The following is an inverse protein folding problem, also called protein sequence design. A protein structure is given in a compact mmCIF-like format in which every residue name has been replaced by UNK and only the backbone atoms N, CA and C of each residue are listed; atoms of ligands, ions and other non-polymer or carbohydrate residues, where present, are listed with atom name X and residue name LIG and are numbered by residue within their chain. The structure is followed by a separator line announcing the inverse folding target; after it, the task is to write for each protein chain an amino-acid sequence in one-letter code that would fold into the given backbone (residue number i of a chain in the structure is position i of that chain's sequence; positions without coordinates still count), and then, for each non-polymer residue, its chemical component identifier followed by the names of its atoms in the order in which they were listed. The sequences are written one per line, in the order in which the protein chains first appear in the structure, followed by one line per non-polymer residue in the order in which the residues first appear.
data_IF_884405260994
#
_entry.id   IF_884405260994
#
_cell.length_a   1.000
_cell.length_b   1.000
_cell.length_c   1.000
_cell.angle_alpha   90.00
_cell.angle_beta   90.00
_cell.angle_gamma   90.00
#
_symmetry.space_group_name_H-M   'P 1'
#
loop_
_entity.id
_entity.type
_entity.pdbx_description
1 polymer ?
#
# COMPACT_ATOMS: atom_id res chain seq x y z
N UNK A 1 26.22 18.39 -0.80
CA UNK A 1 25.80 17.44 -1.25
C UNK A 1 24.54 17.28 -1.83
N UNK A 2 23.79 17.03 -2.90
CA UNK A 2 22.17 16.94 -2.70
C UNK A 2 21.99 15.41 -1.96
N UNK A 3 20.65 16.03 -0.91
CA UNK A 3 20.51 14.72 0.03
C UNK A 3 19.86 13.83 -0.88
N UNK A 4 20.66 12.61 -0.45
CA UNK A 4 20.15 11.01 -1.40
C UNK A 4 18.35 11.04 -0.89
N UNK A 5 17.56 10.43 -2.04
CA UNK A 5 16.44 10.79 -1.70
C UNK A 5 15.47 9.59 -1.40
N UNK A 6 16.38 9.06 -0.45
CA UNK A 6 16.02 7.00 -0.26
C UNK A 6 15.92 7.52 1.01
N UNK A 7 15.02 6.59 1.70
CA UNK A 7 14.86 6.26 3.27
C UNK A 7 15.65 4.93 3.22
N UNK A 8 16.80 4.62 3.75
CA UNK A 8 17.53 3.14 3.65
C UNK A 8 17.29 2.75 5.13
N UNK A 9 17.45 3.37 6.33
CA UNK A 9 17.23 3.50 7.51
C UNK A 9 16.17 2.71 8.37
N UNK A 10 15.20 3.74 7.86
CA UNK A 10 13.29 3.49 8.59
C UNK A 10 13.46 3.50 9.80
N UNK A 11 12.71 2.28 10.59
CA UNK A 11 13.00 2.51 12.01
C UNK A 11 14.35 1.75 12.48
N UNK A 12 14.91 1.48 11.71
CA UNK A 12 15.93 0.68 12.26
C UNK A 12 15.75 -0.89 12.88
N UNK A 13 16.89 -0.82 13.90
CA UNK A 13 16.37 -2.52 14.48
C UNK A 13 15.49 -3.02 15.62
N UNK A 14 14.74 -1.40 15.89
CA UNK A 14 13.65 -1.72 16.71
C UNK A 14 12.36 -0.79 16.73
N UNK A 15 11.77 -0.83 15.72
CA UNK A 15 10.65 -0.65 15.12
C UNK A 15 9.56 -0.38 15.97
N UNK A 16 8.54 0.67 15.96
CA UNK A 16 7.77 1.45 16.96
C UNK A 16 6.67 -0.31 17.40
N UNK A 17 6.41 0.04 18.34
CA UNK A 17 5.31 -0.99 18.92
C UNK A 17 4.07 -1.01 18.79
N UNK A 18 3.53 -1.25 17.82
CA UNK A 18 2.31 -1.31 17.21
C UNK A 18 0.66 -1.46 18.30
N UNK A 19 0.85 -2.05 19.46
CA UNK A 19 -0.16 -2.49 19.86
C UNK A 19 -1.27 -2.85 19.69
N UNK A 20 -1.52 -3.54 17.99
CA UNK A 20 -2.60 -4.59 17.90
C UNK A 20 -4.12 -4.00 18.46
N UNK A 21 -4.84 -3.91 18.51
CA UNK A 21 -6.23 -4.63 19.27
C UNK A 21 -6.67 -5.65 20.17
N UNK A 22 -6.80 -5.48 21.36
CA UNK A 22 -7.30 -6.59 22.08
C UNK A 22 -5.90 -7.63 22.27
N UNK A 23 -4.38 -6.93 22.12
CA UNK A 23 -3.17 -7.70 22.15
C UNK A 23 -2.46 -8.65 20.99
N UNK A 24 -3.51 -8.28 20.25
CA UNK A 24 -2.70 -9.11 18.72
C UNK A 24 -1.40 -8.50 18.51
N UNK A 25 -0.79 -10.32 18.23
CA UNK A 25 0.60 -10.19 17.89
C UNK A 25 0.70 -9.60 16.32
N UNK A 26 0.01 -9.91 15.59
CA UNK A 26 -0.04 -9.83 13.94
C UNK A 26 -1.64 -9.13 13.63
N UNK A 27 -1.22 -8.18 12.89
CA UNK A 27 -2.56 -7.45 11.87
C UNK A 27 -2.76 -8.46 10.46
N UNK A 28 -3.33 -8.79 10.14
CA UNK A 28 -3.54 -9.78 8.67
C UNK A 28 -4.48 -8.68 7.92
N UNK A 29 -4.51 -8.88 6.56
CA UNK A 29 -5.19 -7.71 6.03
C UNK A 29 -5.17 -8.68 4.14
N UNK A 30 -6.17 -8.56 3.91
CA UNK A 30 -6.60 -9.50 3.22
C UNK A 30 -7.00 -8.56 1.98
N UNK A 31 -6.94 -8.37 0.88
CA UNK A 31 -6.42 -6.61 -0.03
C UNK A 31 -7.03 -7.86 -1.31
N UNK A 32 -8.30 -7.17 -1.73
CA UNK A 32 -9.27 -8.05 -3.16
C UNK A 32 -8.68 -6.67 -3.95
N UNK A 33 -7.95 -7.07 -5.00
CA UNK A 33 -7.46 -5.77 -6.30
C UNK A 33 -9.00 -6.19 -7.56
N UNK A 34 -9.90 -5.14 -7.14
CA UNK A 34 -10.99 -5.32 -8.16
C UNK A 34 -10.64 -4.24 -9.44
N UNK A 35 -10.05 -5.31 -10.65
CA UNK A 35 -10.07 -4.21 -11.75
C UNK A 35 -10.76 -4.64 -12.79
N UNK A 36 -11.36 -5.71 -13.06
CA UNK A 36 -11.91 -6.23 -14.04
C UNK A 36 -13.52 -4.86 -14.81
N UNK A 37 -12.29 -4.50 -16.24
CA UNK A 37 -13.04 -3.09 -16.58
C UNK A 37 -12.27 -2.18 -16.67
N UNK A 38 -11.50 -2.26 -15.45
CA UNK A 38 -10.33 -1.12 -15.69
C UNK A 38 -8.74 -0.84 -16.06
N UNK A 39 -8.82 -2.19 -17.04
CA UNK A 39 -7.61 -2.68 -17.67
C UNK A 39 -7.27 -2.06 -18.94
N UNK A 40 -6.54 -2.21 -19.65
CA UNK A 40 -6.07 -1.31 -21.11
C UNK A 40 -6.89 -2.14 -22.00
N UNK A 41 -7.57 -1.64 -23.05
CA UNK A 41 -8.67 -1.71 -23.63
C UNK A 41 -8.88 -0.98 -24.53
N UNK A 42 -9.38 -1.49 -25.68
CA UNK A 42 -9.48 -0.83 -27.30
C UNK A 42 -10.84 0.33 -27.10
N UNK A 43 -11.84 -0.88 -26.30
CA UNK A 43 -12.68 -0.33 -26.04
C UNK A 43 -12.85 0.98 -24.68
N UNK A 44 -11.99 1.25 -24.37
CA UNK A 44 -11.49 2.37 -23.42
C UNK A 44 -10.74 3.58 -23.80
N UNK A 45 -10.49 3.29 -25.09
CA UNK A 45 -9.74 4.06 -25.64
C UNK A 45 -8.38 3.97 -25.69
N UNK A 46 -7.92 2.84 -25.40
CA UNK A 46 -6.60 2.76 -24.82
C UNK A 46 -6.00 2.19 -26.19
N UNK A 47 -4.21 2.96 -26.64
CA UNK A 47 -3.61 2.26 -27.72
C UNK A 47 -3.71 0.89 -28.17
N UNK A 48 -3.73 0.10 -27.05
CA UNK A 48 -3.01 -1.47 -26.94
C UNK A 48 -4.05 -2.31 -26.14
N UNK A 49 -4.43 -3.39 -26.13
CA UNK A 49 -5.01 -4.08 -24.98
C UNK A 49 -4.10 -4.47 -23.75
N UNK A 50 -4.87 -5.33 -23.05
CA UNK A 50 -3.75 -5.17 -21.44
C UNK A 50 -2.85 -6.67 -22.05
N UNK A 51 -1.63 -6.89 -21.45
CA UNK A 51 -0.67 -7.56 -21.49
C UNK A 51 0.02 -8.23 -19.99
N UNK A 52 -0.70 -7.60 -18.64
CA UNK A 52 -0.08 -7.95 -17.68
C UNK A 52 -1.11 -8.72 -17.01
N UNK A 53 -0.78 -9.68 -15.72
CA UNK A 53 -1.25 -10.31 -14.66
C UNK A 53 -2.84 -11.09 -15.31
N UNK A 54 -2.36 -12.25 -16.25
CA UNK A 54 -3.57 -12.86 -16.81
C UNK A 54 -2.72 -14.38 -17.31
N UNK A 55 -3.23 -15.69 -17.27
CA UNK A 55 -3.11 -16.28 -17.13
C UNK A 55 -2.15 -17.02 -18.72
N UNK A 56 -2.07 -15.93 -19.54
CA UNK A 56 -1.08 -15.75 -20.79
C UNK A 56 -0.04 -15.13 -19.83
N UNK A 57 1.27 -15.78 -19.69
CA UNK A 57 2.26 -15.44 -19.06
C UNK A 57 3.10 -14.73 -20.13
N UNK A 58 3.51 -13.61 -20.09
CA UNK A 58 4.47 -12.73 -20.97
C UNK A 58 3.73 -12.23 -22.35
N UNK A 59 2.45 -12.87 -22.25
CA UNK A 59 1.68 -11.89 -23.18
C UNK A 59 1.60 -10.04 -23.90
N UNK A 60 2.26 -9.99 -24.99
CA UNK A 60 2.11 -9.32 -25.97
C UNK A 60 0.58 -8.16 -25.84
N UNK A 61 0.61 -6.76 -25.35
CA UNK A 61 0.55 -5.91 -25.78
C UNK A 61 -0.77 -6.31 -27.56
N UNK A 62 -1.63 -5.73 -27.83
CA UNK A 62 -2.03 -5.86 -29.09
C UNK A 62 -2.31 -4.23 -29.64
N UNK A 63 -1.64 -3.34 -30.42
CA UNK A 63 -1.79 -2.18 -30.67
C UNK A 63 -2.93 -1.97 -31.48
N UNK A 64 -4.20 -1.36 -31.37
CA UNK A 64 -5.05 -0.92 -31.98
C UNK A 64 -6.37 -2.44 -31.92
N UNK A 65 -5.71 -3.02 -31.72
CA UNK A 65 -6.45 -4.58 -31.42
C UNK A 65 -6.90 -4.88 -30.00
N UNK A 66 -8.38 -5.60 -30.22
CA UNK A 66 -9.35 -6.33 -28.90
C UNK A 66 -8.28 -7.61 -28.81
N UNK A 67 -7.70 -7.93 -27.49
CA UNK A 67 -7.55 -9.52 -27.28
C UNK A 67 -8.71 -10.13 -26.93
N UNK A 68 -9.39 -10.65 -27.63
CA UNK A 68 -10.59 -11.46 -27.13
C UNK A 68 -9.96 -12.72 -25.75
N UNK A 69 -9.14 -13.20 -25.62
CA UNK A 69 -8.63 -14.26 -24.80
C UNK A 69 -8.34 -13.27 -23.07
N UNK A 70 -7.82 -12.46 -23.54
CA UNK A 70 -7.45 -11.55 -22.06
C UNK A 70 -8.54 -11.09 -21.33
N UNK A 71 -9.68 -10.12 -22.76
CA UNK A 71 -10.63 -9.63 -22.20
C UNK A 71 -11.72 -11.09 -21.12
N UNK A 72 -11.75 -12.12 -22.11
CA UNK A 72 -12.44 -13.16 -21.09
C UNK A 72 -11.90 -13.66 -20.26
N UNK A 73 -10.52 -13.31 -19.60
CA UNK A 73 -9.88 -13.70 -18.21
C UNK A 73 -10.54 -12.56 -17.25
N UNK A 74 -10.53 -11.28 -17.72
CA UNK A 74 -11.30 -9.91 -16.92
C UNK A 74 -12.64 -10.36 -16.67
N UNK A 75 -13.59 -10.80 -17.67
CA UNK A 75 -14.56 -11.24 -17.92
C UNK A 75 -15.02 -12.31 -16.21
N UNK A 76 -14.24 -13.40 -16.60
CA UNK A 76 -14.30 -14.59 -15.65
C UNK A 76 -14.09 -14.05 -14.31
N UNK A 77 -12.91 -13.22 -14.09
CA UNK A 77 -13.11 -12.36 -12.97
C UNK A 77 -14.26 -11.67 -12.04
N UNK A 78 -14.81 -10.77 -12.76
CA UNK A 78 -16.21 -10.38 -12.47
C UNK A 78 -17.44 -11.11 -12.24
N UNK A 79 -17.24 -12.33 -13.54
CA UNK A 79 -18.36 -13.27 -13.20
C UNK A 79 -18.45 -14.30 -12.49
N UNK A 80 -17.15 -14.61 -12.09
CA UNK A 80 -17.21 -15.89 -11.80
C UNK A 80 -16.38 -15.85 -9.88
N UNK A 81 -14.94 -15.34 -10.45
CA UNK A 81 -14.11 -15.08 -9.33
C UNK A 81 -14.58 -14.36 -8.77
N UNK A 82 -14.77 -13.47 -8.55
CA UNK A 82 -15.33 -12.31 -7.43
C UNK A 82 -16.12 -13.09 -6.99
N UNK A 83 -17.42 -13.33 -7.32
CA UNK A 83 -18.79 -13.85 -6.25
C UNK A 83 -18.02 -14.91 -5.53
N UNK A 84 -17.07 -16.13 -6.25
CA UNK A 84 -16.68 -17.05 -5.02
C UNK A 84 -16.13 -16.74 -4.30
N UNK A 85 -15.14 -15.21 -4.51
CA UNK A 85 -14.16 -14.86 -3.05
C UNK A 85 -15.26 -13.96 -2.67
N UNK A 86 -16.40 -13.81 -3.04
CA UNK A 86 -17.37 -13.18 -1.66
C UNK A 86 -18.09 -13.92 -1.04
N UNK A 87 -18.51 -15.03 -1.77
CA UNK A 87 -19.12 -16.06 -0.85
C UNK A 87 -18.22 -16.66 0.28
N UNK A 88 -16.60 -16.92 -0.06
CA UNK A 88 -15.55 -16.77 0.78
C UNK A 88 -15.38 -16.19 1.95
N UNK A 89 -15.72 -14.91 1.67
CA UNK A 89 -15.23 -13.57 2.48
C UNK A 89 -15.63 -12.45 2.95
N UNK A 90 -17.20 -12.76 2.99
CA UNK A 90 -17.88 -11.58 3.46
C UNK A 90 -17.92 -11.55 4.67
N UNK A 91 -17.53 -12.64 5.56
CA UNK A 91 -18.37 -12.44 6.98
C UNK A 91 -16.39 -11.74 7.38
N UNK A 92 -15.62 -11.40 6.36
CA UNK A 92 -14.04 -11.12 7.15
C UNK A 92 -14.24 -9.70 6.78
N UNK A 93 -13.24 -8.51 7.37
CA UNK A 93 -13.12 -7.33 7.32
C UNK A 93 -11.83 -7.27 6.15
N UNK A 94 -12.11 -7.37 5.44
CA UNK A 94 -11.83 -7.05 3.49
C UNK A 94 -11.34 -5.23 3.31
N UNK A 95 -10.10 -5.40 2.41
CA UNK A 95 -9.93 -3.88 1.59
C UNK A 95 -9.90 -4.61 0.43
N UNK A 96 -10.83 -3.30 -0.64
CA UNK A 96 -10.57 -3.68 -1.80
C UNK A 96 -10.13 -2.37 -2.30
N UNK A 97 -9.38 -2.74 -3.35
CA UNK A 97 -8.39 -1.87 -4.25
C UNK A 97 -9.44 -1.94 -5.56
N UNK A 98 -9.93 -0.60 -5.44
CA UNK A 98 -11.20 -0.48 -6.66
C UNK A 98 -10.46 0.89 -7.64
N UNK A 99 -10.21 -0.15 -8.80
CA UNK A 99 -10.44 0.63 -9.96
C UNK A 99 -11.54 1.40 -10.61
N UNK A 100 -11.65 2.48 -10.42
CA UNK A 100 -12.88 3.70 -10.61
C UNK A 100 -13.26 3.76 -11.44
N UNK A 101 -13.11 2.66 -12.46
CA UNK A 101 -13.45 2.63 -13.70
C UNK A 101 -14.00 1.02 -13.74
N UNK A 102 -13.31 0.53 -13.56
CA UNK A 102 -13.88 -0.95 -12.59
C UNK A 102 -15.11 -1.03 -11.70
N UNK A 103 -15.03 -0.17 -11.03
CA UNK A 103 -16.42 0.16 -10.48
C UNK A 103 -17.53 0.26 -11.19
N UNK A 104 -17.47 1.23 -11.75
CA UNK A 104 -18.70 1.92 -12.26
C UNK A 104 -19.30 1.42 -13.59
N UNK A 105 -18.66 -0.10 -13.97
CA UNK A 105 -19.21 -0.91 -14.20
C UNK A 105 -19.71 -2.26 -13.86
N UNK A 106 -19.45 -2.57 -12.38
CA UNK A 106 -19.60 -3.40 -12.15
C UNK A 106 -20.58 -2.64 -10.08
N UNK A 107 -21.91 -2.16 -10.70
CA UNK A 107 -22.61 -1.81 -9.67
C UNK A 107 -23.30 -2.69 -8.80
N UNK A 108 -23.31 -4.34 -9.41
CA UNK A 108 -24.19 -5.21 -8.38
C UNK A 108 -23.16 -5.58 -7.50
N UNK A 109 -21.63 -5.84 -7.51
CA UNK A 109 -20.65 -6.08 -7.77
C UNK A 109 -20.15 -4.97 -6.19
N UNK A 110 -19.96 -3.52 -6.44
CA UNK A 110 -20.36 -2.40 -5.67
C UNK A 110 -21.41 -2.62 -4.50
N UNK A 111 -22.52 -3.37 -4.48
CA UNK A 111 -23.54 -3.14 -3.81
C UNK A 111 -23.04 -4.61 -2.75
N UNK A 112 -22.84 -5.77 -3.22
CA UNK A 112 -22.52 -7.08 -2.37
C UNK A 112 -21.03 -6.40 -1.70
N UNK A 113 -20.23 -5.62 -1.73
CA UNK A 113 -18.84 -5.27 -1.18
C UNK A 113 -19.49 -3.85 0.13
N UNK A 114 -20.49 -3.45 -0.39
CA UNK A 114 -21.08 -2.81 0.54
C UNK A 114 -21.57 -3.27 1.97
N UNK A 115 -22.43 -4.13 1.06
CA UNK A 115 -23.35 -5.35 2.33
C UNK A 115 -22.56 -6.09 2.90
N UNK A 116 -21.34 -6.42 2.35
CA UNK A 116 -20.28 -7.35 3.77
C UNK A 116 -19.60 -6.34 4.31
N UNK A 117 -19.96 -4.98 4.13
CA UNK A 117 -19.22 -3.96 4.94
C UNK A 117 -17.15 -3.69 4.58
N UNK A 118 -17.21 -4.06 3.81
CA UNK A 118 -15.84 -4.11 3.26
C UNK A 118 -15.24 -2.88 3.15
N UNK A 119 -13.98 -2.54 3.42
CA UNK A 119 -13.02 -1.16 3.01
C UNK A 119 -12.88 -1.03 1.55
N UNK A 120 -13.97 0.16 0.62
CA UNK A 120 -13.59 0.39 -0.87
C UNK A 120 -12.52 1.48 -1.12
N UNK A 121 -11.10 1.19 -1.06
CA UNK A 121 -10.31 2.30 -1.42
C UNK A 121 -9.75 1.92 -3.22
N UNK A 122 -9.29 3.67 -3.03
CA UNK A 122 -9.03 3.64 -4.84
C UNK A 122 -7.90 2.95 -5.02
N UNK A 123 -7.85 1.97 -6.52
CA UNK A 123 -6.87 1.49 -7.09
C UNK A 123 -6.96 2.97 -8.19
N UNK A 124 -6.98 3.87 -8.12
CA UNK A 124 -6.29 4.99 -9.33
C UNK A 124 -8.22 5.47 -10.39
N UNK A 125 -8.17 5.83 -11.22
CA UNK A 125 -8.94 5.85 -12.32
C UNK A 125 -8.80 4.36 -12.84
N UNK A 126 -7.83 3.97 -13.71
CA UNK A 126 -7.88 3.02 -14.61
C UNK A 126 -6.75 2.24 -14.08
N UNK A 127 -6.25 1.21 -14.34
CA UNK A 127 -5.28 0.03 -14.26
C UNK A 127 -4.31 0.56 -15.38
N UNK A 128 -3.52 1.45 -15.55
CA UNK A 128 -2.68 1.52 -16.29
C UNK A 128 -1.21 2.31 -15.41
N UNK A 129 -0.29 2.38 -16.68
CA UNK A 129 1.18 2.46 -15.65
C UNK A 129 1.48 4.21 -15.64
N UNK A 130 1.66 4.88 -15.03
CA UNK A 130 1.55 6.43 -14.96
C UNK A 130 3.44 6.73 -14.63
N UNK A 131 4.42 5.76 -15.04
CA UNK A 131 5.67 6.29 -14.73
C UNK A 131 6.09 7.09 -15.92
N UNK A 132 5.68 7.05 -16.55
CA UNK A 132 5.88 8.47 -18.00
C UNK A 132 5.01 9.28 -18.43
N UNK A 133 3.59 9.21 -17.17
CA UNK A 133 3.29 10.63 -17.11
C UNK A 133 3.53 11.78 -16.48
N UNK A 134 2.68 12.86 -16.84
CA UNK A 134 3.07 14.18 -16.04
C UNK A 134 2.71 14.10 -14.90
N UNK A 135 3.37 14.82 -14.34
CA UNK A 135 3.00 15.08 -12.62
C UNK A 135 1.17 15.56 -13.16
N UNK A 136 0.75 16.46 -14.18
CA UNK A 136 -0.46 17.63 -14.22
C UNK A 136 -1.39 16.34 -14.44
N UNK A 137 -1.44 15.37 -15.74
CA UNK A 137 -1.87 14.09 -16.21
C UNK A 137 -2.05 13.46 -14.93
N UNK A 138 -1.24 12.96 -14.34
CA UNK A 138 -1.72 11.94 -13.12
C UNK A 138 -2.64 12.77 -12.03
N UNK A 139 -1.82 14.02 -11.42
CA UNK A 139 -3.15 14.37 -10.45
C UNK A 139 -4.63 15.00 -11.26
N UNK A 140 -4.58 14.77 -12.29
CA UNK A 140 -6.15 15.24 -13.31
C UNK A 140 -6.93 13.85 -13.03
N UNK A 141 -6.27 12.50 -13.39
CA UNK A 141 -6.47 11.45 -12.93
C UNK A 141 -6.78 11.02 -11.96
N UNK A 142 -6.21 11.66 -10.89
CA UNK A 142 -6.03 11.24 -9.12
C UNK A 142 -7.71 12.06 -8.91
N UNK A 143 -7.87 13.17 -9.29
CA UNK A 143 -9.27 13.53 -9.20
C UNK A 143 -10.03 13.19 -9.48
N UNK A 144 -10.30 12.78 -10.65
CA UNK A 144 -11.49 12.20 -11.58
C UNK A 144 -11.56 10.74 -10.65
N UNK A 145 -10.73 10.21 -10.76
CA UNK A 145 -11.01 8.60 -10.03
C UNK A 145 -11.52 8.52 -8.03
N UNK A 146 -11.32 10.12 -7.85
CA UNK A 146 -11.79 10.50 -6.82
C UNK A 146 -13.42 10.64 -6.46
N UNK A 147 -13.51 11.30 -7.78
CA UNK A 147 -15.09 11.54 -8.31
C UNK A 147 -15.56 10.88 -8.42
N UNK A 148 -15.16 9.91 -9.52
CA UNK A 148 -16.09 8.67 -9.96
C UNK A 148 -16.73 7.90 -9.00
N UNK A 149 -15.17 7.68 -7.75
CA UNK A 149 -15.26 6.40 -6.54
C UNK A 149 -16.41 7.06 -5.79
N UNK A 150 -16.68 8.46 -5.44
CA UNK A 150 -17.35 9.26 -4.57
C UNK A 150 -18.90 8.91 -5.47
N UNK A 151 -18.88 8.91 -6.34
CA UNK A 151 -19.73 8.78 -7.14
C UNK A 151 -21.16 7.83 -7.34
N UNK A 152 -20.13 6.22 -7.34
CA UNK A 152 -20.35 4.86 -7.47
C UNK A 152 -20.36 3.81 -6.11
N UNK A 153 -19.50 4.86 -4.95
CA UNK A 153 -19.40 3.76 -3.88
C UNK A 153 -20.16 4.90 -3.02
N UNK A 154 -20.76 5.88 -2.77
CA UNK A 154 -20.98 6.78 -2.16
C UNK A 154 -20.29 8.03 -1.29
N UNK A 155 -19.24 7.57 -1.08
CA UNK A 155 -18.20 8.15 -0.01
C UNK A 155 -17.11 8.14 -0.89
N UNK A 156 -16.27 9.35 -0.65
CA UNK A 156 -15.16 9.06 -1.19
C UNK A 156 -14.37 8.34 -0.23
N UNK A 157 -12.91 8.03 -1.78
CA UNK A 157 -12.11 7.02 -0.86
C UNK A 157 -10.81 7.35 -0.10
N UNK A 158 -10.70 6.19 1.31
CA UNK A 158 -9.60 6.93 2.70
C UNK A 158 -8.53 6.38 2.27
N UNK A 159 -8.21 5.48 1.53
CA UNK A 159 -7.03 4.49 0.66
C UNK A 159 -6.61 5.07 -0.36
N UNK A 160 -5.67 4.52 -0.64
CA UNK A 160 -5.00 4.98 -2.02
C UNK A 160 -3.84 3.90 -2.66
N UNK A 161 -3.98 3.20 -3.85
CA UNK A 161 -3.14 2.21 -4.31
C UNK A 161 -3.00 2.71 -5.94
N UNK A 162 -2.08 2.64 -6.08
CA UNK A 162 -1.93 2.80 -7.90
C UNK A 162 -1.52 1.84 -7.81
N UNK A 163 -0.38 0.96 -7.58
CA UNK A 163 0.70 -0.03 -8.38
C UNK A 163 1.79 0.12 -9.17
N UNK A 164 1.11 0.81 -9.63
CA UNK A 164 2.13 1.38 -11.48
C UNK A 164 2.24 2.85 -11.82
N UNK A 165 2.72 3.06 -10.06
CA UNK A 165 3.01 4.45 -9.84
C UNK A 165 4.22 4.91 -10.41
N UNK A 166 4.16 6.42 -10.49
CA UNK A 166 5.11 7.37 -10.83
C UNK A 166 6.10 7.61 -9.70
N UNK A 167 6.88 7.98 -9.82
CA UNK A 167 7.68 8.91 -8.68
C UNK A 167 6.89 9.80 -7.96
N UNK A 168 6.10 10.43 -8.63
CA UNK A 168 5.33 11.62 -8.10
C UNK A 168 3.89 11.00 -7.24
N UNK A 169 3.38 9.89 -7.53
CA UNK A 169 2.11 9.48 -6.66
C UNK A 169 2.14 9.50 -5.32
N UNK A 170 2.98 9.30 -4.69
CA UNK A 170 2.60 8.94 -3.31
C UNK A 170 2.86 11.12 -2.94
N UNK A 171 3.76 12.10 -3.19
CA UNK A 171 3.18 12.87 -3.28
C UNK A 171 2.34 13.82 -3.71
N UNK A 172 1.72 13.25 -4.78
CA UNK A 172 0.64 13.99 -5.43
C UNK A 172 -0.59 13.64 -4.26
N UNK A 173 -0.96 11.96 -3.90
CA UNK A 173 -1.62 11.69 -3.32
C UNK A 173 -2.07 12.19 -1.67
N UNK A 174 -0.68 12.97 -1.11
CA UNK A 174 -0.20 13.72 0.08
C UNK A 174 -1.04 15.00 0.22
N UNK A 175 -1.15 15.58 -1.30
CA UNK A 175 -1.34 17.02 -1.28
C UNK A 175 -2.53 16.95 -1.64
N UNK A 176 -3.19 16.28 -2.01
CA UNK A 176 -4.88 15.77 -1.92
C UNK A 176 -5.76 16.77 -0.48
N UNK A 177 -4.63 16.08 0.51
CA UNK A 177 -4.96 15.77 1.72
C UNK A 177 -6.95 14.76 2.00
N UNK A 178 -6.58 13.71 0.79
CA UNK A 178 -8.27 12.96 0.81
C UNK A 178 -7.63 11.95 1.64
N UNK A 179 -6.53 11.38 1.63
CA UNK A 179 -6.45 9.73 2.09
C UNK A 179 -6.02 9.66 3.67
N UNK A 180 -6.24 8.64 4.54
CA UNK A 180 -5.67 8.78 5.73
C UNK A 180 -4.60 7.49 5.51
N UNK A 181 -4.39 7.38 4.03
CA UNK A 181 -3.04 5.65 4.32
C UNK A 181 -3.29 6.06 2.37
N UNK A 182 -1.78 5.84 2.48
CA UNK A 182 -1.24 5.77 1.08
C UNK A 182 -0.32 4.36 0.74
N UNK A 183 -0.54 3.40 0.00
CA UNK A 183 -0.19 2.09 0.01
C UNK A 183 0.90 1.92 -1.16
N UNK A 184 1.43 2.11 -1.65
CA UNK A 184 2.52 2.67 -2.86
C UNK A 184 3.48 2.62 -2.28
N UNK A 185 3.73 1.52 -1.76
CA UNK A 185 5.15 0.98 -0.83
C UNK A 185 4.96 -0.49 -0.57
N UNK A 186 6.64 -0.95 -0.72
CA UNK A 186 6.96 -2.37 0.17
C UNK A 186 8.01 -2.28 1.03
N UNK A 187 7.93 -1.15 1.41
CA UNK A 187 9.02 -1.08 2.14
C UNK A 187 9.44 -1.27 3.81
N UNK A 188 8.19 -1.96 4.23
CA UNK A 188 8.06 -2.08 5.45
C UNK A 188 7.44 -3.34 6.09
N UNK A 189 7.09 -3.24 7.27
CA UNK A 189 6.58 -4.90 7.93
C UNK A 189 5.30 -3.86 8.38
N UNK A 190 5.21 -2.55 8.96
CA UNK A 190 4.63 -1.38 9.68
C UNK A 190 4.48 0.08 8.55
N UNK A 191 3.72 0.29 9.67
CA UNK A 191 3.36 1.22 8.66
C UNK A 191 4.42 2.86 9.20
N UNK A 192 4.37 3.65 8.22
CA UNK A 192 5.54 4.95 8.41
C UNK A 192 4.50 6.00 7.68
N UNK A 193 5.63 6.72 8.47
CA UNK A 193 5.38 8.55 7.71
C UNK A 193 6.04 8.89 6.96
N UNK A 194 5.83 9.23 5.94
CA UNK A 194 6.70 10.22 4.70
C UNK A 194 6.32 11.86 4.92
N UNK A 195 7.42 12.56 4.81
CA UNK A 195 7.05 13.83 4.83
C UNK A 195 7.17 14.76 3.72
N UNK A 196 6.29 15.51 3.38
CA UNK A 196 6.29 16.25 2.50
C UNK A 196 6.00 17.78 2.45
N UNK A 197 6.55 18.65 1.67
CA UNK A 197 6.13 20.01 2.27
C UNK A 197 4.36 20.51 2.52
N UNK A 198 3.83 19.68 1.72
CA UNK A 198 2.56 20.08 1.53
C UNK A 198 2.05 19.39 3.12
N UNK A 199 2.24 18.16 3.27
CA UNK A 199 1.24 17.15 4.14
C UNK A 199 2.09 15.87 4.34
N UNK A 200 2.08 15.55 5.89
CA UNK A 200 2.87 14.58 6.28
C UNK A 200 1.45 13.08 6.00
N UNK A 201 2.35 12.58 5.23
CA UNK A 201 0.88 11.10 4.78
C UNK A 201 1.57 9.87 5.44
N UNK A 202 0.54 8.80 5.74
CA UNK A 202 1.27 8.14 6.77
C UNK A 202 0.98 6.70 5.20
N UNK A 203 2.08 6.33 5.08
CA UNK A 203 1.97 4.81 4.35
C UNK A 203 1.79 3.18 4.80
N UNK A 204 0.82 2.66 4.61
CA UNK A 204 0.73 1.49 4.83
C UNK A 204 0.90 0.32 3.79
N UNK A 205 2.55 -0.26 4.01
CA UNK A 205 3.14 -0.59 2.72
C UNK A 205 2.47 -2.09 2.25
N UNK A 206 2.30 -2.49 0.93
CA UNK A 206 1.31 -3.21 0.48
C UNK A 206 2.74 -4.82 0.31
N UNK A 207 2.01 -5.73 -0.13
CA UNK A 207 2.75 -6.73 -0.71
C UNK A 207 3.09 -6.95 -2.46
N UNK A 208 4.24 -7.41 -2.60
CA UNK A 208 4.21 -8.58 -3.99
C UNK A 208 4.83 -9.96 -3.85
N UNK A 209 5.07 -10.11 -2.71
CA UNK A 209 5.31 -11.33 -2.80
C UNK A 209 4.27 -12.29 -1.97
N UNK A 210 3.67 -11.83 -1.06
CA UNK A 210 2.57 -12.46 -0.49
C UNK A 210 1.27 -12.14 -1.61
N UNK A 211 1.24 -12.23 -2.93
CA UNK A 211 0.35 -11.76 -3.88
C UNK A 211 0.17 -13.11 -5.05
N UNK A 212 -1.55 -12.81 -5.00
CA UNK A 212 -1.91 -14.08 -5.85
C UNK A 212 -1.39 -13.82 -8.06
N UNK A 213 -0.87 -12.15 -7.72
CA UNK A 213 -0.21 -12.08 -9.36
C UNK A 213 0.74 -13.20 -9.50
N UNK A 214 1.59 -13.32 -8.46
CA UNK A 214 2.63 -14.56 -8.72
C UNK A 214 2.28 -15.51 -9.25
N UNK A 215 1.10 -16.02 -9.68
CA UNK A 215 0.56 -17.34 -10.57
C UNK A 215 0.78 -16.59 -12.02
N UNK A 216 0.93 -15.32 -12.06
CA UNK A 216 1.02 -15.03 -13.84
C UNK A 216 1.66 -14.36 -13.71
N UNK A 217 3.04 -14.16 -13.24
CA UNK A 217 4.52 -13.84 -13.38
C UNK A 217 5.58 -15.28 -13.73
N UNK A 218 6.94 -14.79 -14.14
CA UNK A 218 7.47 -15.43 -14.24
C UNK A 218 8.18 -16.51 -12.89
N UNK A 219 8.01 -17.36 -12.68
CA UNK A 219 9.43 -17.84 -11.41
C UNK A 219 7.86 -17.41 -10.17
N UNK A 220 6.90 -17.65 -10.51
CA UNK A 220 5.66 -17.51 -9.59
C UNK A 220 5.70 -18.95 -9.26
N UNK A 221 4.11 -19.16 -8.34
CA UNK A 221 3.83 -20.06 -8.10
C UNK A 221 2.83 -20.77 -9.10
N UNK A 222 2.88 -22.29 -9.32
CA UNK A 222 2.46 -23.08 -10.22
C UNK A 222 1.02 -23.84 -9.87
N UNK A 223 0.97 -23.60 -8.05
CA UNK A 223 0.21 -24.74 -7.22
C UNK A 223 -0.46 -24.06 -6.43
N UNK A 224 -1.46 -24.03 -5.76
CA UNK A 224 -1.91 -23.71 -4.54
C UNK A 224 -1.33 -24.06 -3.92
N UNK A 225 -1.01 -25.29 -3.56
CA UNK A 225 -0.14 -25.16 -2.13
C UNK A 225 1.20 -24.63 -2.14
N UNK A 226 1.81 -24.03 -3.16
CA UNK A 226 3.24 -23.17 -3.45
C UNK A 226 2.66 -21.68 -2.28
N UNK A 227 1.44 -21.30 -2.91
CA UNK A 227 1.27 -20.12 -2.73
C UNK A 227 0.52 -20.27 -1.13
N UNK A 228 -0.09 -21.23 -0.43
CA UNK A 228 -0.46 -21.72 0.86
C UNK A 228 0.78 -22.01 1.55
N UNK A 229 1.73 -22.50 1.76
CA UNK A 229 2.91 -22.65 2.23
C UNK A 229 3.70 -21.24 2.34
N UNK A 230 3.63 -20.63 1.07
CA UNK A 230 4.78 -19.06 1.04
C UNK A 230 3.56 -18.66 1.97
N UNK A 231 2.11 -18.33 2.35
CA UNK A 231 1.44 -17.41 3.02
C UNK A 231 1.69 -18.20 4.48
N UNK A 232 1.62 -18.68 4.47
CA UNK A 232 1.75 -19.89 6.11
C UNK A 232 3.08 -19.49 6.58
N UNK A 233 4.09 -19.34 5.76
CA UNK A 233 5.60 -19.27 6.12
C UNK A 233 5.55 -17.75 6.36
N UNK A 234 5.74 -17.01 6.08
CA UNK A 234 5.54 -15.40 5.97
C UNK A 234 4.63 -15.15 7.78
N UNK A 235 3.24 -15.84 7.39
CA UNK A 235 2.50 -15.35 8.95
C UNK A 235 2.87 -15.82 10.22
N UNK A 236 3.83 -17.55 9.69
CA UNK A 236 4.82 -17.24 11.28
C UNK A 236 6.26 -17.10 11.55
N UNK A 237 6.53 -16.73 10.50
CA UNK A 237 7.62 -15.37 10.95
C UNK A 237 7.49 -14.55 10.97
N UNK A 238 6.35 -13.58 11.07
CA UNK A 238 5.86 -11.89 11.47
C UNK A 238 4.96 -11.99 12.57
N UNK A 239 4.55 -13.36 12.69
CA UNK A 239 3.47 -14.24 14.08
C UNK A 239 4.79 -14.13 15.24
N UNK A 240 5.83 -14.66 14.66
CA UNK A 240 6.83 -15.04 15.91
C UNK A 240 7.61 -13.52 16.20
N UNK A 241 7.98 -13.00 15.27
CA UNK A 241 8.72 -11.32 15.57
C UNK A 241 7.38 -10.48 16.44
N UNK A 242 5.72 -10.48 16.06
CA UNK A 242 5.12 -10.03 16.69
C UNK A 242 5.34 -8.18 16.25
N UNK A 243 4.11 -8.00 16.73
CA UNK A 243 4.10 -6.22 16.24
C UNK A 243 3.49 -6.27 14.89
N UNK A 244 3.53 -7.10 13.71
CA UNK A 244 3.60 -6.66 12.36
C UNK A 244 2.25 -7.09 11.83
N UNK A 245 2.75 -6.50 10.69
CA UNK A 245 1.70 -6.83 9.73
C UNK A 245 1.60 -7.65 8.34
N UNK A 246 0.68 -8.17 7.89
CA UNK A 246 0.53 -9.26 6.85
C UNK A 246 -0.58 -8.44 6.01
N UNK A 247 -0.28 -8.54 4.30
CA UNK A 247 -0.82 -8.16 3.81
C UNK A 247 -0.66 -9.40 3.04
N UNK A 248 -2.25 -10.04 2.25
CA UNK A 248 -1.97 -10.77 1.13
C UNK A 248 -3.06 -10.28 0.30
N UNK A 249 -2.02 -10.06 -1.42
CA UNK A 249 -2.47 -9.59 -2.25
C UNK A 249 -3.49 -10.51 -2.96
N UNK A 250 -5.13 -10.25 -3.55
CA UNK A 250 -5.47 -10.64 -4.08
C UNK A 250 -6.24 -10.46 -5.43
N UNK A 251 -6.73 -10.96 -6.67
CA UNK A 251 -7.16 -10.51 -7.53
C UNK A 251 -8.32 -11.37 -7.85
N UNK A 252 -9.56 -10.99 -8.74
CA UNK A 252 -10.80 -12.02 -8.81
C UNK A 252 -10.57 -12.89 -9.89
N UNK A 253 -9.80 -12.55 -10.82
CA UNK A 253 -9.29 -13.30 -12.15
C UNK A 253 -7.94 -14.40 -11.71
N UNK A 254 -7.31 -14.49 -10.81
CA UNK A 254 -6.42 -15.23 -10.23
C UNK A 254 -7.29 -16.17 -9.02
N UNK A 255 -6.69 -15.40 -7.91
CA UNK A 255 -7.12 -16.32 -7.21
C UNK A 255 -8.56 -16.99 -6.80
N UNK A 256 -9.00 -16.26 -7.80
CA UNK A 256 -11.21 -16.37 -7.86
C UNK A 256 -11.03 -17.64 -8.82
N UNK A 257 -10.08 -18.51 -9.34
CA UNK A 257 -10.26 -19.63 -9.88
C UNK A 257 -10.15 -21.04 -8.93
N UNK A 258 -11.11 -21.49 -9.14
CA UNK A 258 -11.55 -22.73 -7.81
C UNK A 258 -9.85 -23.38 -7.36
N UNK A 259 -9.39 -23.96 -7.82
CA UNK A 259 -7.99 -24.53 -6.80
C UNK A 259 -6.83 -23.98 -6.32
N UNK A 260 -6.86 -22.56 -6.45
CA UNK A 260 -5.87 -21.03 -6.16
C UNK A 260 -6.93 -20.85 -4.78
N UNK A 261 -8.06 -20.46 -5.20
CA UNK A 261 -9.15 -20.14 -4.12
C UNK A 261 -9.40 -20.97 -2.60
N UNK A 262 -9.61 -22.45 -3.08
CA UNK A 262 -9.09 -23.65 -2.37
C UNK A 262 -7.75 -23.55 -1.28
N UNK A 263 -7.17 -22.77 -1.68
CA UNK A 263 -5.44 -22.68 -0.72
C UNK A 263 -5.39 -21.24 -0.17
N UNK A 264 -6.43 -20.08 -0.39
CA UNK A 264 -6.65 -19.27 0.11
C UNK A 264 -7.30 -19.54 1.59
N UNK A 265 -8.64 -20.29 1.11
CA UNK A 265 -9.33 -20.77 2.26
C UNK A 265 -8.39 -21.60 3.09
N UNK A 266 -7.66 -22.35 2.99
CA UNK A 266 -6.99 -23.18 3.87
C UNK A 266 -5.81 -22.36 4.64
N UNK A 267 -5.70 -21.24 4.18
CA UNK A 267 -4.47 -20.25 4.61
C UNK A 267 -5.49 -19.37 5.91
N UNK A 268 -6.45 -18.79 4.90
CA UNK A 268 -7.66 -18.12 6.46
C UNK A 268 -8.03 -19.10 7.44
N UNK A 269 -8.11 -20.68 7.34
CA UNK A 269 -8.57 -21.11 8.62
C UNK A 269 -7.29 -21.33 9.62
N UNK A 270 -6.30 -21.64 8.69
CA UNK A 270 -4.83 -21.34 8.98
C UNK A 270 -4.89 -20.17 10.25
N UNK A 271 -4.73 -18.67 9.76
CA UNK A 271 -4.47 -18.08 10.69
C UNK A 271 -5.35 -17.59 11.52
N UNK A 272 -6.73 -18.10 11.48
CA UNK A 272 -7.80 -17.95 12.53
C UNK A 272 -7.91 -19.29 13.43
N UNK A 273 -6.87 -20.00 12.81
CA UNK A 273 -6.57 -20.80 14.31
C UNK A 273 -5.44 -20.69 15.30
N UNK A 274 -4.71 -19.19 15.01
CA UNK A 274 -3.60 -18.81 15.97
C UNK A 274 -4.59 -17.84 17.05
N UNK A 275 -4.58 -18.29 18.24
CA UNK A 275 -4.45 -16.63 18.91
C UNK A 275 -4.13 -15.46 18.88
N UNK A 276 -4.54 -14.26 18.96
CA UNK A 276 -4.06 -12.78 18.51
C UNK A 276 -3.53 -12.86 17.48
N UNK A 277 -4.36 -13.40 16.45
CA UNK A 277 -4.44 -12.32 14.85
C UNK A 277 -5.67 -11.71 15.47
N UNK A 278 -4.87 -10.22 14.28
CA UNK A 278 -6.50 -9.72 14.01
C UNK A 278 -6.31 -9.28 12.69
N UNK A 279 -7.66 -10.15 12.65
CA UNK A 279 -8.15 -9.83 10.55
C UNK A 279 -8.65 -8.03 10.52
N UNK A 280 -7.85 -7.19 9.69
CA UNK A 280 -8.95 -5.77 9.77
C UNK A 280 -8.29 -5.54 8.52
N UNK A 281 -9.25 -4.19 8.41
CA UNK A 281 -8.91 -3.65 6.82
C UNK A 281 -7.43 -2.60 6.91
N UNK A 282 -7.56 -2.20 5.68
CA UNK A 282 -6.26 -1.04 6.30
C UNK A 282 -6.47 0.40 6.33
N UNK A 283 -7.72 0.29 6.35
CA UNK A 283 -8.57 1.63 7.29
C UNK A 283 -8.12 1.98 8.49
N UNK A 284 -8.70 0.51 9.07
CA UNK A 284 -8.39 -0.01 10.19
C UNK A 284 -6.70 0.51 11.03
N UNK A 285 -5.92 -0.47 10.40
CA UNK A 285 -4.88 -0.26 10.36
C UNK A 285 -4.54 1.23 10.24
N UNK A 286 -4.42 2.12 9.66
CA UNK A 286 -4.27 3.42 9.32
C UNK A 286 -4.57 4.01 10.32
N UNK A 287 -5.90 4.02 11.07
CA UNK A 287 -6.32 5.21 11.80
C UNK A 287 -6.34 4.65 13.56
N UNK A 288 -6.06 2.96 13.66
CA UNK A 288 -5.32 1.91 14.85
C UNK A 288 -3.55 3.05 15.00
N UNK A 289 -3.25 3.06 13.69
CA UNK A 289 -1.67 3.48 13.80
C UNK A 289 -1.39 4.74 13.73
N UNK A 290 -2.26 5.91 13.32
CA UNK A 290 -2.54 6.95 13.86
C UNK A 290 -2.03 7.67 15.22
N UNK A 291 -3.34 6.81 15.86
CA UNK A 291 -3.28 6.87 17.26
C UNK A 291 -2.39 6.49 17.77
N UNK A 292 -1.89 5.65 17.93
CA UNK A 292 -0.57 4.64 18.52
C UNK A 292 0.92 5.37 18.00
N UNK A 293 0.87 5.31 17.23
CA UNK A 293 2.33 6.54 16.62
C UNK A 293 1.97 7.11 16.17
N UNK A 294 1.29 8.78 16.49
CA UNK A 294 0.94 9.72 15.49
C UNK A 294 2.77 10.54 15.25
N UNK A 295 2.46 10.95 13.64
CA UNK A 295 3.69 11.58 13.87
C UNK A 295 4.06 12.86 13.77
N UNK A 296 5.58 12.74 14.28
CA UNK A 296 6.11 14.24 15.34
C UNK A 296 7.00 14.60 13.61
N UNK A 297 6.77 15.61 13.47
CA UNK A 297 8.21 15.94 12.39
C UNK A 297 8.64 16.68 13.60
N UNK A 298 10.87 15.60 13.73
CA UNK A 298 11.49 16.43 14.22
C UNK A 298 12.37 17.22 13.47
N UNK A 299 12.49 18.67 14.38
CA UNK A 299 13.68 19.70 13.76
C UNK A 299 14.48 19.16 13.34
N UNK A 300 14.90 18.78 12.18
CA UNK A 300 16.41 18.09 12.05
C UNK A 300 17.83 19.30 12.09
N UNK A 301 18.57 18.26 12.80
CA UNK A 301 20.00 19.82 13.36
C UNK A 301 20.09 19.94 12.01
N UNK A 302 20.27 19.46 11.08
CA UNK A 302 21.10 19.49 9.47
C UNK A 302 19.93 20.94 8.73
N UNK A 303 18.66 20.68 9.42
CA UNK A 303 18.28 22.10 8.48
C UNK A 303 17.77 23.08 9.75
N UNK A 304 18.18 22.91 10.77
CA UNK A 304 18.00 24.40 11.58
C UNK A 304 18.74 25.69 11.47
N UNK A 305 18.13 26.73 11.29
CA UNK A 305 19.58 27.83 11.50
C UNK A 305 20.28 27.87 12.69
N UNK A 306 20.76 28.85 12.72
CA UNK A 306 22.52 28.54 13.66
C UNK A 306 21.21 29.41 15.25
N UNK A 307 20.51 30.19 14.78
CA UNK A 307 19.60 30.44 16.11
C UNK A 307 19.05 29.30 16.76
N UNK A 308 18.07 28.99 16.19
CA UNK A 308 17.31 27.79 16.54
C UNK A 308 17.90 26.71 17.02
N UNK A 309 19.45 25.99 16.74
CA UNK A 309 20.26 24.90 16.60
C UNK A 309 20.86 25.32 18.03
N UNK A 310 21.32 26.48 18.46
CA UNK A 310 22.14 26.60 19.59
C UNK A 310 21.14 27.09 20.51
N UNK A 311 19.88 28.06 20.51
CA UNK A 311 18.71 27.77 21.25
C UNK A 311 18.03 26.65 22.21
N UNK A 312 17.91 25.52 20.66
CA UNK A 312 17.58 23.99 21.31
C UNK A 312 18.93 23.42 21.75
N UNK A 313 19.93 23.27 21.26
CA UNK A 313 21.38 22.39 21.99
C UNK A 313 22.21 22.94 22.98
N UNK A 314 22.02 24.41 22.70
CA UNK A 314 22.91 25.10 23.71
C UNK A 314 23.36 24.87 25.24
N UNK A 315 22.08 24.33 25.79
CA UNK A 315 21.69 23.94 27.16
C UNK A 315 22.60 22.40 27.34
N UNK A 316 22.92 21.47 26.47
CA UNK A 316 23.23 20.13 26.43
C UNK A 316 24.62 20.14 27.35
N UNK A 317 25.54 21.12 27.17
CA UNK A 317 26.48 21.58 28.53
C UNK A 317 26.44 22.77 28.83
N UNK A 318 26.31 22.62 30.18
CA UNK A 318 25.97 23.53 31.28
C UNK A 318 26.89 24.53 31.02
N UNK A 319 26.72 25.44 31.13
CA UNK A 319 27.29 27.01 30.98
C UNK A 319 28.69 26.75 29.75
N UNK A 320 27.92 26.50 28.70
CA UNK A 320 28.57 26.15 27.62
C UNK A 320 28.11 26.14 26.09
N UNK A 321 27.06 27.12 26.09
CA UNK A 321 26.37 27.59 24.60
C UNK A 321 27.45 27.25 23.33
N UNK A 322 28.41 27.74 23.49
CA UNK A 322 29.43 27.87 22.21
C UNK A 322 30.02 26.82 21.59
N UNK A 323 29.63 25.34 22.40
CA UNK A 323 30.09 24.18 21.89
C UNK A 323 28.98 23.87 21.14
N UNK A 324 27.65 24.05 20.95
CA UNK A 324 26.61 24.07 20.09
C UNK A 324 26.85 25.25 18.73
N UNK A 325 27.13 26.36 19.21
CA UNK A 325 27.61 27.35 18.44
C UNK A 325 28.88 27.07 17.69
N UNK A 326 30.04 26.04 18.13
CA UNK A 326 30.99 25.41 17.36
C UNK A 326 30.79 24.71 16.44
N UNK A 327 29.85 23.29 17.23
CA UNK A 327 29.12 22.35 15.97
C UNK A 327 28.45 22.70 14.80
N UNK A 328 27.81 23.85 15.16
CA UNK A 328 27.06 24.52 14.00
C UNK A 328 28.09 24.60 12.90
N UNK A 329 29.25 25.30 12.98
CA UNK A 329 30.18 25.57 12.00
C UNK A 329 30.68 24.08 11.56
N UNK A 330 30.15 22.72 12.11
CA UNK A 330 30.52 21.50 10.75
C UNK A 330 30.01 21.60 9.72
N UNK A 331 29.12 22.43 9.40
CA UNK A 331 28.49 22.11 8.33
C UNK A 331 27.42 21.01 8.89
N UNK A 332 26.62 21.18 9.56
CA UNK A 332 25.74 19.81 10.09
C UNK A 332 24.78 19.24 8.51
N UNK A 333 24.94 17.54 8.42
CA UNK A 333 24.50 17.26 7.59
C UNK A 333 23.94 16.11 8.06
N UNK A 334 22.85 14.78 6.99
CA UNK A 334 22.21 13.97 7.89
C UNK A 334 22.94 13.19 8.46
N UNK A 335 24.17 12.66 8.95
CA UNK A 335 24.35 12.09 9.69
C UNK A 335 24.17 12.92 10.93
N UNK A 336 24.19 13.89 10.88
CA UNK A 336 24.28 15.04 12.56
C UNK A 336 22.52 14.87 12.56
N UNK A 337 21.55 13.97 11.97
CA UNK A 337 20.30 14.39 12.25
C UNK A 337 19.44 13.22 13.15
N UNK A 338 20.82 12.59 13.18
CA UNK A 338 20.62 11.13 14.62
C UNK A 338 21.43 11.50 15.80
N UNK A 339 20.64 10.92 16.92
CA UNK A 339 21.24 11.02 18.10
C UNK A 339 22.88 11.12 18.31
N UNK A 340 23.39 9.80 17.71
CA UNK A 340 24.94 9.78 17.62
C UNK A 340 25.55 10.68 17.10
N UNK A 341 25.24 10.77 15.96
CA UNK A 341 26.05 12.18 14.76
C UNK A 341 25.64 13.61 15.36
N UNK A 342 24.69 13.62 16.28
CA UNK A 342 24.61 14.98 17.31
C UNK A 342 25.33 15.27 17.94
N UNK A 343 25.32 14.08 18.97
CA UNK A 343 26.45 13.85 19.95
C UNK A 343 27.85 13.96 19.92
N UNK A 344 28.44 13.26 18.22
CA UNK A 344 29.67 13.26 18.03
C UNK A 344 30.39 14.48 16.90
N UNK A 345 29.20 15.66 16.90
CA UNK A 345 29.35 17.08 16.55
C UNK A 345 29.51 18.10 17.52
N UNK A 346 28.90 17.53 18.63
CA UNK A 346 28.66 18.75 20.18
C UNK A 346 30.11 17.94 20.76
#
# INVERSE_FOLDING_TARGET
MKRYPRDMSGYGPTPPAAHWPGGAKIAVQLVLNYEEGGENNILHGDAASEAFLSEIVGAAAWPGQRHWNMESMYEYGARAGFWRLHRMLKDLPITVYGVATALARAPEQVAAMKSAGWEIASHGLKWIEYKDARPEDEAADMAEAIRLHSEVVGTPPRGWYTGRCSEHTVRLAAETGQFAYVADSYADDVPYWMEFEARDQLIVPYTLDANDMRFATAQGFNAGDQFFNYLKDSFDTLYAEGGRMMSVGLHCRLIGRPGRAAALQRFIEYAQGHEGVWFATREQIADHWTQQNPHKRYERPSEMTRETFVAKYGSIFEHSPWIADGAYDLELGRTHDTAIGLHNAL
#
